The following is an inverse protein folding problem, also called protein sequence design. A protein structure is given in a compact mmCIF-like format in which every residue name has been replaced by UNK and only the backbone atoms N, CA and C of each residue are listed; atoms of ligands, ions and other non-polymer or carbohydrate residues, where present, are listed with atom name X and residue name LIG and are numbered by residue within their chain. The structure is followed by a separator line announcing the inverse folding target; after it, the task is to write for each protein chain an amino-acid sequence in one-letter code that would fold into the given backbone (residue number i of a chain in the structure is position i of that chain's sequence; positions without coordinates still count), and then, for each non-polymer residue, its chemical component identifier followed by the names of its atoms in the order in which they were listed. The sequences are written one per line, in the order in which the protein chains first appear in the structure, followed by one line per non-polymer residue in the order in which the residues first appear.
data_IF_066351182830
#
_entry.id   IF_066351182830
#
_cell.length_a   1.000
_cell.length_b   1.000
_cell.length_c   1.000
_cell.angle_alpha   90.00
_cell.angle_beta   90.00
_cell.angle_gamma   90.00
#
_symmetry.space_group_name_H-M   'P 1'
#
loop_
_entity.id
_entity.type
_entity.pdbx_description
1 polymer ?
#
# COMPACT_ATOMS: atom_id res chain seq x y z
N UNK A 1 14.41 30.21 -3.86
CA UNK A 1 14.84 29.41 -3.02
C UNK A 1 15.79 28.36 -3.34
N UNK A 2 16.76 27.87 -2.56
CA UNK A 2 17.88 26.93 -2.69
C UNK A 2 16.75 25.71 -2.15
N UNK A 3 17.57 24.72 -2.91
CA UNK A 3 16.77 23.47 -2.82
C UNK A 3 17.28 22.63 -1.69
N UNK A 4 16.27 21.92 -1.00
CA UNK A 4 16.83 21.38 0.48
C UNK A 4 17.49 20.01 -0.05
N UNK A 5 18.94 20.21 0.87
CA UNK A 5 20.31 19.44 1.20
C UNK A 5 20.37 17.95 0.55
N UNK A 6 18.86 17.65 0.81
CA UNK A 6 18.38 15.87 0.03
C UNK A 6 18.29 16.35 -1.12
N UNK A 7 17.92 17.18 -1.87
CA UNK A 7 17.22 16.78 -3.13
C UNK A 7 18.20 16.36 -4.36
N UNK A 8 19.75 16.24 -4.24
CA UNK A 8 20.72 15.93 -5.05
C UNK A 8 20.17 14.04 -5.09
N UNK A 9 20.33 13.49 -3.47
CA UNK A 9 20.35 12.41 -3.17
C UNK A 9 18.81 11.72 -3.71
N UNK A 10 17.61 12.34 -3.40
CA UNK A 10 16.59 11.97 -4.12
C UNK A 10 16.54 12.05 -5.79
N UNK A 11 16.79 12.99 -6.32
CA UNK A 11 16.97 12.93 -7.81
C UNK A 11 18.10 11.59 -8.37
N UNK A 12 19.38 11.40 -7.78
CA UNK A 12 20.25 10.14 -7.82
C UNK A 12 19.01 9.30 -7.65
N UNK A 13 18.87 8.78 -7.02
CA UNK A 13 18.09 7.42 -6.51
C UNK A 13 16.85 7.55 -7.59
N UNK A 14 15.78 8.62 -7.89
CA UNK A 14 14.99 8.61 -8.83
C UNK A 14 15.73 8.20 -10.49
N UNK A 15 16.63 8.31 -10.28
CA UNK A 15 17.03 8.50 -11.73
C UNK A 15 17.72 7.06 -12.03
N UNK A 16 18.59 6.45 -10.94
CA UNK A 16 18.45 4.79 -10.73
C UNK A 16 17.70 4.06 -11.15
N UNK A 17 16.57 4.17 -10.62
CA UNK A 17 15.69 3.13 -10.59
C UNK A 17 15.23 3.10 -12.56
N UNK A 18 14.62 4.46 -12.77
CA UNK A 18 14.36 5.03 -14.14
C UNK A 18 15.45 4.36 -15.44
N UNK A 19 16.55 3.88 -14.88
CA UNK A 19 17.68 3.35 -15.71
C UNK A 19 17.04 1.89 -15.68
N UNK A 20 17.18 1.61 -14.52
CA UNK A 20 16.01 -0.23 -14.33
C UNK A 20 15.37 -0.71 -14.92
N UNK A 21 15.68 -1.99 -16.07
CA UNK A 21 14.83 -2.49 -16.48
C UNK A 21 13.36 -3.04 -15.86
N UNK A 22 13.32 -3.24 -14.77
CA UNK A 22 13.29 -3.88 -13.77
C UNK A 22 11.82 -3.20 -13.21
N UNK A 23 11.98 -1.71 -12.98
CA UNK A 23 10.37 -0.64 -12.57
C UNK A 23 9.74 -1.10 -13.77
N UNK A 24 10.27 -0.76 -15.24
CA UNK A 24 9.37 -0.78 -16.21
C UNK A 24 8.52 -1.88 -16.74
N UNK A 25 9.01 -3.14 -16.03
CA UNK A 25 8.49 -4.28 -16.42
C UNK A 25 7.30 -4.46 -15.17
N UNK A 26 7.32 -3.43 -14.34
CA UNK A 26 5.96 -3.45 -13.33
C UNK A 26 4.92 -3.16 -14.01
N UNK A 27 4.84 -1.97 -14.72
CA UNK A 27 3.72 -1.01 -15.71
C UNK A 27 3.11 -2.02 -16.48
N UNK A 28 3.32 -2.58 -17.09
CA UNK A 28 2.73 -3.52 -18.09
C UNK A 28 2.09 -4.99 -17.00
N UNK A 29 2.83 -5.27 -16.06
CA UNK A 29 2.14 -6.06 -14.88
C UNK A 29 0.93 -5.37 -14.37
N UNK A 30 1.28 -4.28 -14.00
CA UNK A 30 -0.06 -3.48 -13.55
C UNK A 30 -1.14 -4.01 -13.81
N UNK A 31 -1.04 -2.90 -15.45
CA UNK A 31 -2.32 -3.01 -16.10
C UNK A 31 -2.53 -4.35 -16.40
N UNK A 32 -2.34 -5.31 -16.57
CA UNK A 32 -2.50 -7.15 -16.69
C UNK A 32 -3.56 -6.69 -15.50
N UNK A 33 -2.93 -6.85 -13.98
CA UNK A 33 -3.49 -7.73 -12.92
C UNK A 33 -4.39 -6.25 -12.50
N UNK A 34 -4.16 -5.23 -12.98
CA UNK A 34 -5.62 -4.30 -12.46
C UNK A 34 -6.99 -4.72 -13.03
N UNK A 35 -6.61 -5.13 -14.31
CA UNK A 35 -7.83 -5.16 -15.48
C UNK A 35 -8.60 -6.08 -15.17
N UNK A 36 -9.44 -6.46 -14.84
CA UNK A 36 -10.39 -7.52 -14.59
C UNK A 36 -11.94 -6.92 -14.26
N UNK A 37 -12.80 -6.97 -15.46
CA UNK A 37 -14.17 -6.77 -15.53
C UNK A 37 -15.00 -7.82 -15.02
N UNK A 38 -16.19 -7.52 -14.16
CA UNK A 38 -17.12 -8.33 -13.83
C UNK A 38 -18.38 -7.51 -14.31
N UNK A 39 -19.65 -9.04 -14.14
CA UNK A 39 -20.82 -8.29 -14.43
C UNK A 39 -21.51 -7.40 -13.42
N UNK A 40 -21.36 -7.78 -12.27
CA UNK A 40 -21.47 -6.56 -10.58
C UNK A 40 -20.94 -5.77 -10.34
N UNK A 41 -19.68 -6.17 -11.13
CA UNK A 41 -18.77 -4.67 -10.62
C UNK A 41 -19.31 -3.32 -11.66
N UNK A 42 -19.83 -3.95 -12.89
CA UNK A 42 -20.17 -2.99 -13.84
C UNK A 42 -21.50 -2.69 -13.19
N UNK A 43 -22.34 -3.47 -13.24
CA UNK A 43 -24.04 -2.97 -12.27
C UNK A 43 -23.47 -2.42 -11.21
N UNK A 44 -22.83 -2.07 -10.57
CA UNK A 44 -22.91 -1.45 -9.21
C UNK A 44 -22.25 -0.29 -9.42
N UNK A 45 -20.88 -0.11 -10.26
CA UNK A 45 -20.27 1.07 -10.40
C UNK A 45 -20.74 1.95 -11.52
N UNK A 46 -20.60 1.10 -12.26
CA UNK A 46 -21.11 1.35 -13.94
C UNK A 46 -19.71 2.03 -15.05
N UNK A 47 -19.19 2.89 -15.24
CA UNK A 47 -18.43 3.68 -16.24
C UNK A 47 -17.76 3.84 -14.86
N UNK A 48 -17.69 3.60 -13.18
CA UNK A 48 -16.34 3.49 -12.94
C UNK A 48 -15.85 2.53 -12.04
N UNK A 49 -16.03 1.36 -12.86
CA UNK A 49 -15.61 0.29 -12.82
C UNK A 49 -13.85 0.63 -13.18
N UNK A 50 -13.86 1.45 -13.77
CA UNK A 50 -12.89 1.77 -14.41
C UNK A 50 -11.20 2.17 -12.92
N UNK A 51 -12.25 3.03 -12.34
CA UNK A 51 -11.48 3.13 -11.28
C UNK A 51 -10.80 2.14 -9.94
N UNK A 52 -11.94 1.51 -10.22
CA UNK A 52 -12.02 -0.27 -9.35
C UNK A 52 -10.47 -0.84 -9.94
N UNK A 53 -10.51 -0.65 -11.44
CA UNK A 53 -9.04 -1.22 -12.28
C UNK A 53 -7.81 -0.77 -11.05
N UNK A 54 -7.60 0.62 -11.08
CA UNK A 54 -6.30 1.23 -10.40
C UNK A 54 -6.53 0.97 -9.02
N UNK A 55 -7.02 0.81 -8.22
CA UNK A 55 -7.32 -0.15 -6.98
C UNK A 55 -6.83 -1.36 -6.88
N UNK A 56 -7.20 -2.54 -7.94
CA UNK A 56 -6.78 -3.60 -8.41
C UNK A 56 -5.22 -3.64 -8.38
N UNK A 57 -5.28 -2.76 -9.43
CA UNK A 57 -3.36 -2.83 -9.85
C UNK A 57 -2.32 -2.21 -8.56
N UNK A 58 -3.01 -1.58 -7.40
CA UNK A 58 -2.45 -1.34 -6.14
C UNK A 58 -2.68 -2.71 -5.46
N UNK A 59 -3.16 -3.62 -5.65
CA UNK A 59 -3.49 -4.77 -4.13
C UNK A 59 -2.48 -5.60 -4.18
N UNK A 60 -2.30 -6.53 -4.87
CA UNK A 60 -1.13 -7.56 -4.48
C UNK A 60 0.28 -7.23 -5.18
N UNK A 61 0.03 -6.85 -6.51
CA UNK A 61 1.01 -6.84 -7.37
C UNK A 61 1.99 -5.78 -6.87
N UNK A 62 1.55 -4.61 -7.03
CA UNK A 62 1.76 -3.28 -6.52
C UNK A 62 3.13 -3.50 -5.10
N UNK A 63 2.60 -3.41 -4.00
CA UNK A 63 3.30 -3.74 -2.82
C UNK A 63 4.74 -5.25 -2.96
N UNK A 64 4.02 -5.85 -3.69
CA UNK A 64 5.62 -6.63 -3.95
C UNK A 64 6.16 -6.35 -5.11
N UNK A 65 5.93 -5.37 -5.67
CA UNK A 65 6.93 -4.85 -6.59
C UNK A 65 7.43 -3.85 -6.21
N UNK A 66 7.15 -3.25 -5.59
CA UNK A 66 7.61 -1.90 -4.59
C UNK A 66 8.92 -2.45 -4.15
N UNK A 67 8.54 -3.47 -2.87
CA UNK A 67 9.41 -3.85 -2.07
C UNK A 67 10.77 -4.76 -2.52
N UNK A 68 10.18 -5.40 -3.61
CA UNK A 68 11.31 -5.96 -4.72
C UNK A 68 12.40 -5.16 -5.14
N UNK A 69 11.60 -4.13 -6.14
CA UNK A 69 12.60 -2.93 -6.34
C UNK A 69 13.36 -1.69 -5.30
N UNK A 70 12.94 -1.89 -4.21
CA UNK A 70 13.42 -0.51 -3.00
C UNK A 70 14.23 -1.02 -1.74
N UNK A 71 13.78 -2.34 -1.64
CA UNK A 71 15.07 -2.89 -0.32
C UNK A 71 16.17 -2.81 -0.17
N UNK A 72 17.07 -2.34 -1.48
CA UNK A 72 18.31 -2.54 -1.66
C UNK A 72 18.40 -1.10 -0.84
N UNK A 73 17.83 0.02 -0.25
CA UNK A 73 18.00 1.04 -0.23
C UNK A 73 19.45 1.64 0.37
N UNK A 74 19.17 0.73 1.29
CA UNK A 74 20.64 1.49 2.17
C UNK A 74 21.38 -0.08 2.20
N UNK A 75 21.17 -1.18 2.74
CA UNK A 75 22.09 -2.25 2.35
C UNK A 75 23.22 -2.20 1.40
N UNK A 76 22.73 -2.03 0.02
CA UNK A 76 23.56 -2.12 -1.04
C UNK A 76 24.75 -0.96 -0.81
N UNK A 77 24.49 0.43 -0.60
CA UNK A 77 25.62 1.44 -0.55
C UNK A 77 26.38 1.25 1.09
N UNK A 78 26.05 0.62 2.25
CA UNK A 78 26.68 -0.25 2.89
C UNK A 78 27.60 -1.65 2.36
N UNK A 79 26.89 -2.31 1.57
CA UNK A 79 28.00 -3.58 1.16
C UNK A 79 28.93 -2.93 0.33
N UNK A 80 28.62 -1.93 -0.21
CA UNK A 80 29.60 -1.14 -1.05
C UNK A 80 30.69 -0.59 -0.63
N UNK A 81 30.71 0.01 0.59
CA UNK A 81 31.09 0.80 1.42
C UNK A 81 31.01 2.62 1.11
N UNK A 82 29.95 2.64 0.15
CA UNK A 82 29.69 4.02 -0.31
C UNK A 82 28.77 4.74 0.60
N UNK A 83 28.42 4.45 1.62
CA UNK A 83 27.61 4.97 2.37
C UNK A 83 28.61 5.78 3.65
N UNK A 84 30.27 5.28 3.42
CA UNK A 84 31.34 6.01 4.73
C UNK A 84 31.31 7.75 3.34
N UNK A 85 31.41 8.08 2.16
CA UNK A 85 31.27 8.74 1.53
C UNK A 85 30.17 9.68 1.52
N UNK A 86 28.52 8.87 1.91
CA UNK A 86 27.49 10.05 2.02
C UNK A 86 27.37 10.35 3.08
N UNK A 87 28.06 9.83 4.47
CA UNK A 87 28.22 10.56 5.65
C UNK A 87 29.29 11.41 5.77
N UNK A 88 30.59 11.70 4.62
CA UNK A 88 31.07 12.49 4.75
C UNK A 88 30.92 13.70 4.07
N UNK A 89 29.62 13.66 3.57
CA UNK A 89 29.06 15.20 3.38
C UNK A 89 28.04 15.76 4.29
N UNK A 90 28.35 17.11 3.85
CA UNK A 90 27.42 17.98 5.02
C UNK A 90 26.16 17.96 5.55
N UNK A 91 25.59 16.25 5.92
CA UNK A 91 24.37 15.78 5.43
C UNK A 91 23.89 15.00 6.66
N UNK A 92 22.84 15.08 7.42
CA UNK A 92 21.86 14.42 8.65
C UNK A 92 21.72 13.42 8.04
N UNK A 93 21.55 12.30 9.14
CA UNK A 93 21.55 10.87 8.82
C UNK A 93 19.75 10.51 8.23
N UNK A 94 19.19 12.07 8.59
CA UNK A 94 17.63 11.94 8.38
C UNK A 94 17.69 12.50 6.90
N UNK A 95 18.80 13.41 6.47
CA UNK A 95 18.40 13.98 5.30
C UNK A 95 18.34 12.59 4.19
N UNK A 96 19.71 11.90 4.66
CA UNK A 96 19.62 10.35 4.23
C UNK A 96 18.63 9.83 3.43
N UNK A 97 17.85 9.61 4.89
CA UNK A 97 16.40 8.78 4.70
C UNK A 97 15.47 9.67 4.32
N UNK A 98 15.09 10.50 4.32
CA UNK A 98 14.32 11.51 3.17
C UNK A 98 14.46 11.25 2.04
N UNK A 99 15.65 12.05 1.66
CA UNK A 99 16.37 11.78 0.73
C UNK A 99 15.84 10.38 -0.52
N UNK A 100 16.15 9.28 0.38
CA UNK A 100 16.22 8.32 0.02
C UNK A 100 14.98 7.80 -0.31
N UNK A 101 13.74 8.01 0.66
CA UNK A 101 11.90 7.57 0.64
C UNK A 101 11.48 8.14 -0.53
N UNK A 102 12.22 9.75 -0.30
CA UNK A 102 11.20 10.66 -1.88
C UNK A 102 11.78 10.44 -2.42
N UNK A 103 13.20 10.09 -3.35
CA UNK A 103 13.33 9.48 -4.65
C UNK A 103 12.98 8.52 -5.27
N UNK A 104 13.20 7.45 -4.40
CA UNK A 104 12.50 5.87 -4.79
C UNK A 104 10.91 6.09 -4.50
N UNK A 105 10.04 6.69 -4.22
CA UNK A 105 8.87 6.85 -4.01
C UNK A 105 8.36 7.76 -5.58
N UNK A 106 9.15 8.38 -5.65
CA UNK A 106 9.22 9.12 -7.28
C UNK A 106 9.75 8.18 -8.36
N UNK A 107 10.75 7.52 -7.95
CA UNK A 107 10.75 5.95 -9.19
C UNK A 107 9.94 5.19 -9.28
N UNK A 108 8.89 4.92 -8.02
CA UNK A 108 8.07 3.87 -7.91
C UNK A 108 6.66 4.44 -8.57
N UNK A 109 6.14 5.90 -7.98
CA UNK A 109 4.87 6.31 -8.61
C UNK A 109 4.78 6.16 -10.02
N UNK A 110 6.15 6.88 -11.08
CA UNK A 110 6.08 6.54 -12.50
C UNK A 110 5.70 5.23 -13.07
N UNK A 111 6.58 4.20 -12.86
CA UNK A 111 5.79 3.29 -13.50
C UNK A 111 3.77 2.82 -13.10
N UNK A 112 3.80 2.99 -12.02
CA UNK A 112 2.21 3.34 -11.80
C UNK A 112 1.42 4.01 -12.55
N UNK A 113 1.87 5.33 -12.28
CA UNK A 113 1.02 6.46 -12.96
C UNK A 113 0.81 6.17 -14.81
N UNK A 114 1.91 5.39 -14.88
CA UNK A 114 1.60 5.12 -16.87
C UNK A 114 0.21 3.88 -16.80
N UNK A 115 0.79 2.96 -15.92
CA UNK A 115 -0.58 1.72 -15.76
C UNK A 115 -1.40 2.15 -15.68
N UNK A 116 -1.94 3.28 -14.62
CA UNK A 116 -2.89 3.90 -13.97
C UNK A 116 -3.59 4.80 -15.04
N UNK A 117 -2.93 5.72 -16.42
CA UNK A 117 -3.08 6.02 -17.48
C UNK A 117 -3.93 4.90 -18.58
N UNK A 118 -2.63 4.10 -18.62
CA UNK A 118 -3.51 3.11 -19.52
C UNK A 118 -4.59 2.52 -19.28
N UNK A 119 -4.92 1.65 -17.87
CA UNK A 119 -6.31 1.65 -17.45
C UNK A 119 -7.25 2.57 -17.58
N UNK A 120 -7.27 3.96 -17.44
CA UNK A 120 -7.77 5.08 -17.57
C UNK A 120 -8.17 5.03 -19.33
N UNK A 121 -7.50 5.22 -20.57
CA UNK A 121 -7.53 4.88 -21.33
C UNK A 121 -8.45 3.39 -21.90
N UNK A 122 -8.04 2.48 -21.50
CA UNK A 122 -8.70 1.13 -21.86
C UNK A 122 -10.41 1.55 -20.94
N UNK A 123 -10.26 1.49 -20.00
CA UNK A 123 -11.60 1.97 -19.48
C UNK A 123 -12.53 3.11 -20.00
N UNK A 124 -12.17 4.10 -20.83
CA UNK A 124 -12.66 5.41 -21.32
C UNK A 124 -13.26 4.98 -22.11
N UNK A 125 -12.64 3.87 -23.60
CA UNK A 125 -13.14 3.20 -24.46
C UNK A 125 -13.63 2.29 -24.35
N UNK A 126 -13.74 1.37 -23.69
CA UNK A 126 -14.39 0.02 -23.29
C UNK A 126 -15.61 0.21 -22.26
N UNK A 127 -15.69 1.28 -21.69
CA UNK A 127 -16.76 1.75 -20.49
C UNK A 127 -17.49 2.92 -19.85
N UNK A 128 -16.77 3.98 -21.04
CA UNK A 128 -17.20 5.22 -20.99
C UNK A 128 -16.49 6.01 -20.27
N UNK A 129 -17.34 7.74 -19.91
CA UNK A 129 -16.75 8.37 -19.39
C UNK A 129 -16.90 8.19 -17.68
N UNK A 130 -15.93 7.94 -16.93
CA UNK A 130 -15.89 7.78 -15.13
C UNK A 130 -15.45 8.75 -14.71
N UNK A 131 -15.72 8.92 -13.45
CA UNK A 131 -15.43 10.12 -12.42
C UNK A 131 -14.53 10.66 -12.31
N UNK A 132 -13.64 11.69 -12.67
CA UNK A 132 -12.12 11.95 -12.83
C UNK A 132 -11.42 12.57 -11.33
N UNK A 133 -12.62 12.52 -10.20
CA UNK A 133 -12.40 13.35 -9.38
C UNK A 133 -12.02 11.98 -8.24
N UNK A 134 -13.24 10.79 -8.76
CA UNK A 134 -13.04 9.85 -7.57
C UNK A 134 -11.55 8.34 -8.65
N UNK A 135 -11.15 9.26 -9.66
CA UNK A 135 -10.14 8.73 -10.61
C UNK A 135 -8.82 9.05 -9.47
N UNK A 136 -8.84 9.91 -9.66
CA UNK A 136 -7.49 10.84 -9.18
C UNK A 136 -7.61 11.00 -7.35
N UNK A 137 -8.98 10.78 -6.73
CA UNK A 137 -8.76 10.09 -5.35
C UNK A 137 -8.22 8.81 -4.89
N UNK A 138 -8.44 8.29 -5.67
CA UNK A 138 -7.28 6.75 -5.93
C UNK A 138 -6.14 7.00 -6.02
N UNK A 139 -5.85 7.44 -7.58
CA UNK A 139 -4.53 7.83 -7.50
C UNK A 139 -3.80 8.18 -6.54
N UNK A 140 -4.14 9.00 -6.29
CA UNK A 140 -3.44 9.92 -4.66
C UNK A 140 -3.14 8.98 -3.65
N UNK A 141 -4.29 8.10 -3.44
CA UNK A 141 -4.57 7.77 -2.20
C UNK A 141 -3.20 6.04 -2.23
N UNK A 142 -3.34 5.48 -3.85
CA UNK A 142 -2.37 4.61 -4.23
C UNK A 142 -1.04 5.39 -4.23
N UNK A 143 -0.66 6.54 -4.49
CA UNK A 143 0.45 7.52 -4.32
C UNK A 143 1.31 6.94 -3.24
N UNK A 144 0.37 7.58 -2.04
CA UNK A 144 0.29 7.23 -0.31
C UNK A 144 1.07 6.06 -0.45
N UNK A 145 -0.26 4.80 -0.42
CA UNK A 145 0.49 3.45 -0.32
C UNK A 145 2.07 3.28 -0.77
N UNK A 146 2.16 3.76 -1.85
CA UNK A 146 3.47 3.28 -2.34
C UNK A 146 4.62 4.53 -1.48
N UNK A 147 4.48 5.47 -1.23
CA UNK A 147 5.11 6.33 -0.24
C UNK A 147 5.39 5.20 1.48
N UNK A 148 4.28 4.65 1.33
CA UNK A 148 4.11 4.26 3.24
C UNK A 148 5.62 2.71 2.33
N UNK A 149 5.10 1.84 1.60
CA UNK A 149 5.81 0.87 0.87
C UNK A 149 7.50 1.03 1.03
N UNK A 150 7.81 2.10 0.39
CA UNK A 150 8.61 2.64 -0.19
C UNK A 150 9.61 2.94 1.24
N UNK A 151 8.63 3.89 2.18
CA UNK A 151 9.25 3.86 3.65
C UNK A 151 9.42 2.72 4.75
N UNK A 152 8.78 1.72 4.64
CA UNK A 152 9.12 0.59 5.31
C UNK A 152 9.99 -0.27 4.84
N UNK A 153 10.54 -0.07 3.22
CA UNK A 153 11.31 -0.50 3.05
C UNK A 153 12.86 0.02 3.28
N UNK A 154 12.52 0.86 3.13
CA UNK A 154 13.72 1.74 3.53
C UNK A 154 14.36 1.28 5.14
N UNK A 155 13.07 1.68 6.39
CA UNK A 155 13.14 1.40 7.21
C UNK A 155 14.14 0.15 7.85
N UNK A 156 13.56 -0.82 7.30
CA UNK A 156 13.97 -2.29 7.11
C UNK A 156 15.30 -2.56 6.82
N UNK A 157 16.13 -1.33 5.65
CA UNK A 157 17.42 -1.63 5.22
C UNK A 157 18.07 -0.94 6.16
N UNK A 158 16.86 -0.09 6.76
CA UNK A 158 18.63 0.61 7.75
C UNK A 158 18.83 0.07 8.83
N UNK A 159 17.69 -0.37 9.52
CA UNK A 159 18.39 -1.42 10.84
C UNK A 159 18.73 -2.86 10.81
N UNK A 160 19.07 -2.93 9.42
CA UNK A 160 19.45 -4.39 9.28
C UNK A 160 21.00 -4.23 8.20
N UNK A 161 22.20 -5.11 9.20
CA UNK A 161 23.11 -5.31 8.10
C UNK A 161 22.86 -6.11 7.16
N UNK A 162 22.20 -7.32 7.59
CA UNK A 162 22.02 -8.50 6.74
C UNK A 162 21.29 -8.26 5.16
N UNK A 163 21.68 -8.79 4.11
CA UNK A 163 20.67 -8.53 3.07
C UNK A 163 19.49 -9.30 3.04
N UNK A 164 20.04 -11.05 3.67
CA UNK A 164 18.43 -11.79 3.75
C UNK A 164 17.99 -11.43 4.52
N UNK A 165 18.36 -10.70 6.06
CA UNK A 165 17.03 -10.84 7.33
C UNK A 165 16.44 -9.46 6.08
N UNK A 166 17.16 -8.62 5.46
CA UNK A 166 15.65 -7.72 4.90
C UNK A 166 15.14 -8.31 4.41
N UNK A 167 15.26 -8.84 3.41
CA UNK A 167 14.58 -9.88 2.46
C UNK A 167 13.46 -10.99 2.91
N UNK A 168 13.82 -11.18 4.26
CA UNK A 168 12.75 -11.69 5.17
C UNK A 168 12.29 -11.33 5.83
N UNK A 169 12.07 -9.94 6.41
CA UNK A 169 11.81 -9.34 7.08
C UNK A 169 10.54 -8.52 6.39
N UNK A 170 10.80 -8.05 4.97
CA UNK A 170 10.22 -7.33 3.97
C UNK A 170 9.23 -8.73 3.17
N UNK A 171 9.55 -9.67 2.89
CA UNK A 171 8.64 -10.82 2.00
C UNK A 171 7.63 -11.59 3.43
N UNK A 172 8.70 -12.20 4.27
CA UNK A 172 7.77 -13.06 5.04
C UNK A 172 6.95 -12.18 6.23
N UNK A 173 7.65 -11.23 6.61
CA UNK A 173 6.71 -10.55 7.47
C UNK A 173 5.84 -9.47 6.88
N UNK A 174 6.25 -8.78 6.21
CA UNK A 174 5.58 -7.65 5.55
C UNK A 174 4.37 -8.16 4.68
N UNK A 175 5.32 -8.56 3.50
CA UNK A 175 4.18 -9.23 2.59
C UNK A 175 3.29 -10.15 2.92
N UNK A 176 3.91 -11.24 3.01
CA UNK A 176 3.27 -12.69 3.66
C UNK A 176 2.56 -12.53 4.57
N UNK A 177 2.99 -12.11 5.71
CA UNK A 177 1.76 -11.68 7.26
C UNK A 177 1.16 -10.67 6.81
N UNK A 178 1.48 -9.51 6.48
CA UNK A 178 0.51 -8.10 6.83
C UNK A 178 -0.36 -7.66 5.10
N UNK A 179 0.04 -8.13 4.13
CA UNK A 179 -0.46 -8.33 3.02
C UNK A 179 -1.47 -9.33 2.59
N UNK A 180 -1.22 -9.98 2.56
CA UNK A 180 -1.45 -11.66 2.16
C UNK A 180 -2.45 -12.10 3.31
N UNK A 181 -1.78 -12.67 4.19
CA UNK A 181 -2.67 -13.61 5.56
C UNK A 181 -3.17 -12.74 6.48
N UNK A 182 -2.80 -11.33 6.49
CA UNK A 182 -3.64 -10.59 8.26
C UNK A 182 -4.88 -10.50 7.81
N UNK A 183 -5.74 -10.93 6.76
CA UNK A 183 -7.31 -11.28 7.02
C UNK A 183 -7.70 -12.25 7.86
N UNK A 184 -6.52 -12.94 7.51
CA UNK A 184 -7.23 -14.65 8.67
C UNK A 184 -6.46 -14.27 9.73
N UNK A 185 -5.21 -13.83 10.09
CA UNK A 185 -4.66 -13.49 11.04
C UNK A 185 -5.36 -12.83 11.99
N UNK A 186 -5.63 -11.78 11.42
CA UNK A 186 -6.89 -10.55 12.15
C UNK A 186 -8.17 -11.12 13.02
N UNK A 187 -8.87 -11.92 11.65
CA UNK A 187 -9.75 -12.77 12.38
C UNK A 187 -9.79 -13.65 13.48
N UNK A 188 -8.30 -14.28 13.46
CA UNK A 188 -7.93 -15.31 14.42
C UNK A 188 -7.43 -14.78 15.66
N UNK A 189 -6.97 -13.54 15.46
CA UNK A 189 -6.59 -12.61 16.93
C UNK A 189 -7.99 -12.02 17.20
N UNK A 190 -8.60 -11.60 16.43
CA UNK A 190 -9.83 -11.39 17.28
C UNK A 190 -10.54 -12.56 18.08
N UNK A 191 -10.83 -13.65 17.48
CA UNK A 191 -11.31 -14.74 17.95
C UNK A 191 -11.22 -15.23 18.87
N UNK A 192 -9.43 -15.04 19.15
CA UNK A 192 -8.79 -15.65 20.83
C UNK A 192 -8.69 -14.68 21.43
N UNK A 193 -8.94 -13.36 21.60
CA UNK A 193 -9.42 -12.30 22.64
C UNK A 193 -10.47 -12.18 22.66
N UNK A 194 -11.81 -12.72 21.84
CA UNK A 194 -13.04 -12.12 22.17
C UNK A 194 -13.82 -13.68 22.44
N UNK A 195 -13.53 -15.26 22.22
CA UNK A 195 -13.97 -16.08 22.45
C UNK A 195 -15.35 -15.95 21.13
N UNK A 196 -15.45 -15.08 20.25
CA UNK A 196 -16.82 -14.91 19.34
C UNK A 196 -15.80 -15.76 17.76
N UNK A 197 -16.48 -16.90 17.23
CA UNK A 197 -15.86 -17.01 15.68
C UNK A 197 -16.12 -16.22 14.67
N UNK A 198 -15.14 -15.47 14.51
CA UNK A 198 -15.33 -14.55 13.28
C UNK A 198 -15.35 -15.35 12.11
N UNK A 199 -16.34 -15.19 11.34
CA UNK A 199 -17.17 -16.28 10.53
C UNK A 199 -17.10 -15.14 9.02
N UNK A 200 -16.32 -15.05 7.89
CA UNK A 200 -16.44 -14.58 7.22
C UNK A 200 -18.17 -14.32 6.06
N UNK A 201 -18.75 -15.18 6.17
CA UNK A 201 -19.94 -15.49 5.42
C UNK A 201 -21.13 -14.61 6.46
N UNK A 202 -21.01 -14.41 8.17
CA UNK A 202 -21.76 -14.18 9.02
C UNK A 202 -20.95 -13.29 9.91
N UNK A 203 -19.88 -12.20 9.64
CA UNK A 203 -19.37 -11.67 10.36
C UNK A 203 -20.26 -10.82 11.91
N UNK A 204 -19.35 -10.71 12.71
CA UNK A 204 -20.24 -10.14 13.81
C UNK A 204 -20.07 -9.16 14.17
N UNK A 205 -21.28 -8.47 14.46
CA UNK A 205 -21.19 -6.87 14.13
C UNK A 205 -20.22 -5.96 15.68
N UNK A 206 -19.42 -6.33 15.93
CA UNK A 206 -18.16 -5.93 16.78
C UNK A 206 -16.98 -5.37 15.94
N UNK A 207 -16.75 -3.58 15.96
CA UNK A 207 -16.12 -3.28 15.88
C UNK A 207 -14.07 -3.50 16.43
N UNK A 208 -14.34 -4.19 17.06
CA UNK A 208 -12.63 -4.38 17.05
C UNK A 208 -12.86 -5.36 16.05
N UNK A 209 -13.39 -6.21 15.73
CA UNK A 209 -12.85 -7.20 14.28
C UNK A 209 -12.36 -6.38 13.15
N UNK A 210 -13.44 -4.79 12.90
CA UNK A 210 -12.62 -4.32 11.94
C UNK A 210 -11.40 -3.45 11.93
N UNK A 211 -11.56 -3.08 13.38
CA UNK A 211 -10.24 -2.12 14.12
C UNK A 211 -9.31 -3.34 13.76
N UNK A 212 -9.18 -4.39 14.18
CA UNK A 212 -7.65 -4.93 13.66
C UNK A 212 -7.36 -5.48 12.47
N UNK A 213 -8.82 -5.21 11.21
CA UNK A 213 -8.13 -6.38 9.98
C UNK A 213 -7.68 -4.43 9.22
N UNK A 214 -7.99 -3.48 9.83
CA UNK A 214 -7.70 -2.14 8.59
C UNK A 214 -6.48 -1.93 9.77
N UNK A 215 -5.76 -2.50 10.37
CA UNK A 215 -4.35 -1.90 11.05
C UNK A 215 -3.37 -2.44 9.61
N UNK A 216 -3.25 -3.42 8.79
CA UNK A 216 -2.59 -3.44 7.74
C UNK A 216 -2.58 -2.31 6.36
N UNK A 217 -1.59 -1.87 6.34
CA UNK A 217 -1.47 -0.99 5.40
C UNK A 217 -1.84 -1.38 4.11
N UNK A 218 -2.02 -2.32 3.37
CA UNK A 218 -2.85 -2.67 1.83
C UNK A 218 -4.13 -3.10 2.32
N UNK A 219 -4.76 -2.98 3.66
CA UNK A 219 -6.51 -3.09 3.59
C UNK A 219 -6.66 -1.66 4.42
N UNK A 220 -6.08 -0.90 5.53
CA UNK A 220 -6.10 0.41 5.33
C UNK A 220 -6.23 1.64 4.02
N UNK A 221 -5.44 0.96 2.86
CA UNK A 221 -5.38 1.60 1.59
C UNK A 221 -6.34 1.03 0.70
N UNK A 222 -7.19 -0.27 1.15
CA UNK A 222 -8.45 -0.33 0.12
C UNK A 222 -9.46 0.00 1.21
N UNK A 223 -9.85 0.20 2.54
CA UNK A 223 -10.84 0.69 3.10
C UNK A 223 -11.34 2.11 2.42
N UNK A 224 -9.91 2.92 2.29
CA UNK A 224 -10.43 4.52 1.50
C UNK A 224 -10.48 4.20 0.26
N UNK A 225 -10.16 3.31 -0.53
CA UNK A 225 -10.57 3.14 -1.98
C UNK A 225 -11.73 3.07 -2.13
N UNK A 226 -12.28 2.07 -1.21
CA UNK A 226 -13.47 1.28 -1.58
C UNK A 226 -14.29 2.86 -1.22
N UNK A 227 -14.14 3.54 0.20
CA UNK A 227 -14.82 4.55 0.85
C UNK A 227 -15.07 6.00 -0.99
N UNK A 228 -13.69 5.84 -1.33
CA UNK A 228 -13.88 7.00 -3.13
C UNK A 228 -14.86 6.08 -3.93
N UNK A 229 -14.78 4.57 -3.90
CA UNK A 229 -16.08 4.16 -5.20
C UNK A 229 -17.49 4.10 -4.65
N UNK A 230 -17.25 4.19 -3.22
CA UNK A 230 -18.83 4.02 -2.73
C UNK A 230 -19.24 2.44 -2.75
N UNK A 231 -18.30 1.45 -2.56
CA UNK A 231 -18.99 0.10 -2.83
C UNK A 231 -18.81 0.05 -0.87
N UNK A 232 -18.73 0.57 -0.37
CA UNK A 232 -18.78 -0.33 1.24
C UNK A 232 -17.54 -0.13 1.99
N UNK A 233 -17.78 -0.04 3.07
CA UNK A 233 -16.49 -0.13 4.13
C UNK A 233 -15.60 -1.58 4.53
N UNK A 234 -14.68 -1.52 3.39
CA UNK A 234 -14.30 -2.91 4.15
C UNK A 234 -12.24 -2.76 3.60
N UNK A 235 -11.64 -3.42 4.16
CA UNK A 235 -10.14 -3.62 3.72
C UNK A 235 -10.00 -4.85 2.69
N UNK A 236 -10.94 -5.40 1.62
CA UNK A 236 -11.23 -6.02 0.88
C UNK A 236 -11.28 -5.36 -0.25
N UNK A 237 -10.76 -6.39 -1.51
CA UNK A 237 -10.78 -5.73 -2.82
C UNK A 237 -12.09 -4.92 -3.38
N UNK A 238 -12.24 -4.76 -4.30
CA UNK A 238 -13.85 -3.57 -4.70
C UNK A 238 -14.82 -4.69 -5.20
N UNK A 239 -13.57 -5.46 -5.94
CA UNK A 239 -14.91 -7.06 -6.28
C UNK A 239 -15.25 -7.85 -5.59
N UNK A 240 -14.32 -8.33 -3.84
CA UNK A 240 -14.81 -8.71 -3.45
C UNK A 240 -15.69 -7.90 -2.67
N UNK A 241 -15.86 -6.88 -2.38
CA UNK A 241 -17.24 -6.54 -1.48
C UNK A 241 -18.14 -6.10 -2.03
N UNK A 242 -18.50 -6.00 -3.40
CA UNK A 242 -19.62 -5.80 -4.39
C UNK A 242 -19.64 -7.70 -3.94
N UNK A 243 -18.91 -8.47 -4.58
CA UNK A 243 -19.81 -9.65 -4.03
C UNK A 243 -20.33 -10.36 -2.57
N UNK A 244 -19.68 -9.33 -1.67
CA UNK A 244 -20.54 -9.43 -0.07
C UNK A 244 -22.27 -9.42 -0.19
N UNK A 245 -21.97 -7.48 -1.01
CA UNK A 245 -23.15 -6.97 -0.74
C UNK A 245 -23.94 -7.46 -2.13
N UNK A 246 -24.04 -7.80 -3.08
CA UNK A 246 -24.82 -8.75 -4.12
C UNK A 246 -25.05 -9.45 -4.21
N UNK A 247 -26.71 -9.52 -4.24
CA UNK A 247 -27.63 -10.95 -3.99
C UNK A 247 -27.28 -12.11 -4.79
N UNK A 248 -27.37 -13.18 -3.89
CA UNK A 248 -27.04 -14.53 -4.50
C UNK A 248 -25.34 -14.70 -4.80
N UNK A 249 -24.57 -13.85 -4.33
CA UNK A 249 -23.15 -14.77 -4.24
C UNK A 249 -22.51 -14.67 -2.84
N UNK A 250 -21.64 -15.06 -2.24
CA UNK A 250 -20.74 -15.36 -1.57
C UNK A 250 -19.38 -15.50 -1.98
N UNK A 251 -18.43 -14.31 -1.19
CA UNK A 251 -16.98 -14.86 -0.94
C UNK A 251 -16.69 -13.93 0.27
N UNK A 252 -15.56 -14.68 0.86
CA UNK A 252 -14.67 -14.66 2.13
C UNK A 252 -14.27 -13.18 2.46
N UNK A 253 -15.17 -12.31 2.61
CA UNK A 253 -14.43 -11.27 3.23
C UNK A 253 -15.16 -10.69 3.99
N UNK A 254 -14.94 -9.52 4.54
CA UNK A 254 -15.81 -8.53 6.09
C UNK A 254 -15.83 -7.57 5.52
N UNK A 255 -16.92 -7.01 5.92
CA UNK A 255 -17.89 -5.40 5.05
C UNK A 255 -18.34 -5.04 5.97
N UNK A 256 -18.13 -3.96 6.73
CA UNK A 256 -18.56 -3.42 7.97
C UNK A 256 -20.58 -3.34 7.46
N UNK A 257 -20.80 -2.74 6.75
CA UNK A 257 -22.20 -2.52 6.12
C UNK A 257 -22.90 -3.61 6.19
N UNK A 258 -22.39 -5.15 5.60
CA UNK A 258 -22.97 -6.22 6.10
C UNK A 258 -23.26 -6.98 7.35
N UNK A 259 -21.82 -6.71 8.53
CA UNK A 259 -21.89 -7.17 9.46
C UNK A 259 -22.82 -5.96 10.25
N UNK A 260 -22.91 -4.74 10.50
CA UNK A 260 -23.80 -3.74 11.53
C UNK A 260 -25.13 -3.44 10.73
N UNK A 261 -25.51 -4.54 9.69
CA UNK A 261 -26.73 -4.06 8.92
C UNK A 261 -28.03 -3.71 9.94
N UNK A 262 -28.36 -2.54 9.78
CA UNK A 262 -29.33 -2.31 11.09
C UNK A 262 -29.02 -1.97 12.28
N UNK A 263 -27.58 -1.60 12.21
CA UNK A 263 -27.12 -1.08 13.92
C UNK A 263 -26.20 -0.07 13.18
N UNK A 264 -26.30 0.98 14.66
CA UNK A 264 -25.21 2.15 14.31
C UNK A 264 -23.47 1.74 14.75
N UNK A 265 -23.04 1.86 13.00
CA UNK A 265 -21.40 1.68 13.08
C UNK A 265 -20.66 2.56 14.02
N UNK A 266 -19.44 1.84 14.58
CA UNK A 266 -18.68 3.11 15.62
C UNK A 266 -18.03 3.76 14.93
N UNK A 267 -17.88 5.29 15.50
CA UNK A 267 -17.17 6.07 14.80
C UNK A 267 -15.55 6.06 14.33
N UNK A 268 -15.07 5.30 15.17
CA UNK A 268 -13.43 5.10 14.76
C UNK A 268 -13.57 3.96 13.66
N UNK A 269 -14.63 3.79 13.14
CA UNK A 269 -14.84 2.39 11.84
C UNK A 269 -14.83 3.53 10.62
N UNK A 270 -14.96 4.53 10.95
CA UNK A 270 -14.68 5.60 9.25
C UNK A 270 -13.78 5.62 8.43
N UNK A 271 -14.06 5.37 7.54
CA UNK A 271 -12.99 4.91 6.21
C UNK A 271 -11.71 5.28 6.55
N UNK A 272 -11.82 6.98 6.92
CA UNK A 272 -10.67 7.93 6.73
C UNK A 272 -9.79 7.39 7.38
N UNK A 273 -9.84 7.03 8.62
CA UNK A 273 -8.80 6.29 9.78
C UNK A 273 -8.13 5.76 8.85
N UNK A 274 -8.41 5.29 7.56
CA UNK A 274 -7.34 4.36 7.12
C UNK A 274 -5.88 5.49 6.61
N UNK A 275 -6.53 6.74 5.98
CA UNK A 275 -5.50 7.09 5.78
C UNK A 275 -4.22 7.59 7.22
N UNK A 276 -4.99 7.50 8.48
CA UNK A 276 -4.25 7.68 9.23
C UNK A 276 -3.41 6.37 9.39
N UNK A 277 -4.24 5.45 9.90
CA UNK A 277 -3.27 3.97 9.40
C UNK A 277 -2.05 4.22 8.43
N UNK A 278 -2.34 4.65 7.12
CA UNK A 278 -1.51 4.68 6.04
C UNK A 278 -0.25 5.48 6.47
N UNK A 279 -0.62 6.83 7.22
CA UNK A 279 0.19 7.85 7.73
C UNK A 279 1.18 7.26 8.54
N UNK A 280 0.83 6.40 9.37
CA UNK A 280 1.19 6.11 10.77
C UNK A 280 2.37 4.73 10.18
N UNK A 281 1.86 4.29 9.06
CA UNK A 281 3.05 3.40 8.48
C UNK A 281 3.89 4.00 7.74
N UNK A 282 3.49 5.37 7.39
CA UNK A 282 4.92 6.07 6.30
C UNK A 282 5.86 6.45 7.44
N UNK A 283 5.26 6.94 8.79
CA UNK A 283 6.49 8.18 9.61
C UNK A 283 6.99 7.06 10.76
N UNK A 284 6.32 5.69 11.06
CA UNK A 284 6.71 5.35 12.91
C UNK A 284 7.65 4.55 12.65
N UNK A 285 7.88 3.74 11.14
CA UNK A 285 9.10 2.70 10.59
C UNK A 285 10.08 3.50 10.20
N UNK A 286 10.26 5.03 9.89
CA UNK A 286 11.03 5.52 9.54
C UNK A 286 11.71 6.19 10.57
N UNK A 287 10.63 7.03 11.93
CA UNK A 287 11.07 7.74 13.10
C UNK A 287 12.03 6.58 13.66
N UNK A 288 11.67 5.26 13.88
CA UNK A 288 12.61 4.11 14.87
C UNK A 288 13.83 3.64 14.06
N UNK A 289 13.56 3.52 12.35
CA UNK A 289 14.74 3.34 12.17
C UNK A 289 16.05 4.89 12.13
N UNK A 290 15.50 6.16 11.96
CA UNK A 290 16.08 7.01 12.31
C UNK A 290 16.70 7.18 14.18
N UNK A 291 16.11 6.92 14.64
CA UNK A 291 16.75 6.44 16.17
C UNK A 291 17.92 6.05 16.30
N UNK A 292 17.49 4.55 15.74
CA UNK A 292 18.41 3.37 15.83
C UNK A 292 19.35 3.64 15.11
N UNK A 293 19.45 4.19 13.94
CA UNK A 293 20.34 4.34 13.35
C UNK A 293 21.67 5.38 13.46
N UNK A 294 20.82 6.48 14.24
CA UNK A 294 21.58 7.79 14.78
C UNK A 294 22.34 7.13 15.84
N UNK A 295 22.03 6.00 17.04
CA UNK A 295 22.21 5.17 18.12
C UNK A 295 23.39 3.94 17.46
N UNK A 296 23.37 3.72 16.28
CA UNK A 296 24.13 2.27 15.98
C UNK A 296 25.72 3.07 15.44
N UNK A 297 26.55 2.42 16.25
CA UNK A 297 28.36 2.22 15.56
C UNK A 297 28.37 1.50 14.26
N UNK A 298 29.09 2.07 13.70
CA UNK A 298 29.30 1.71 12.30
C UNK A 298 30.11 0.61 12.49
N UNK A 299 29.55 -0.67 13.10
CA UNK A 299 30.46 -1.71 12.92
C UNK A 299 30.05 -3.35 12.14
#
# INVERSE_FOLDING_TARGET
MALPRWFPIARKEAVTLFKSKAIWILAPLLVVWGYGPTYESWDVLGPNVTVGFVQAAGSVLLPLGVLLLTYRSIIQERTSGSLKFLLGLPLTRTDILVGKVCGRSVGAVVPFALSTVVLGIIGGVKFGLFSPLRFIGVFLVTVLYIVVLVSVATAASAVTTSEVRVTAVLFGVFFLILTLLWRFIGASIYSAVTGTAANPFDPPADGLLFAILRISPGRAYRTVTNWILGVGNSGGQYTSVIDVMYPGLSTNEYVVDAAFSGQPVPVYLHESLGLVVLLLWGIVPLALAGYRFNRGDLA
#
